data_IF_153517979734
#
_entry.id   IF_153517979734
#
_cell.length_a   1.000
_cell.length_b   1.000
_cell.length_c   1.000
_cell.angle_alpha   90.00
_cell.angle_beta   90.00
_cell.angle_gamma   90.00
#
_symmetry.space_group_name_H-M   'P 1'
#
loop_
_entity.id
_entity.type
_entity.pdbx_description
1 polymer ?
#
# COMPACT_ATOMS: atom_id res chain seq x y z
N UNK A 1 29.41 27.38 1.31
CA UNK A 1 29.80 27.02 2.79
C UNK A 1 27.92 26.57 3.08
N UNK A 2 28.03 25.31 2.58
CA UNK A 2 26.44 24.96 3.48
C UNK A 2 26.56 24.89 4.90
N UNK A 3 25.92 25.51 5.40
CA UNK A 3 25.44 25.31 6.83
C UNK A 3 24.66 23.75 6.95
N UNK A 4 26.06 23.13 7.75
CA UNK A 4 25.00 21.90 8.27
C UNK A 4 24.09 21.90 9.36
N UNK A 5 22.71 21.68 9.34
CA UNK A 5 22.40 21.76 10.15
C UNK A 5 22.64 20.80 11.39
N UNK A 6 22.66 21.26 12.30
CA UNK A 6 23.38 20.36 13.64
C UNK A 6 22.28 19.84 14.28
N UNK A 7 21.13 20.05 14.39
CA UNK A 7 19.85 19.28 14.71
C UNK A 7 19.10 18.50 14.20
N UNK A 8 19.42 17.78 13.15
CA UNK A 8 18.01 17.06 12.62
C UNK A 8 18.00 15.63 13.62
N UNK A 9 18.71 15.47 14.15
CA UNK A 9 17.94 14.43 15.13
C UNK A 9 17.40 14.89 16.38
N UNK A 10 17.05 16.38 16.93
CA UNK A 10 15.80 16.42 17.45
C UNK A 10 14.79 16.90 16.53
N UNK A 11 14.90 17.33 15.16
CA UNK A 11 14.35 17.42 14.52
C UNK A 11 13.18 16.27 14.03
N UNK A 12 14.09 15.02 13.99
CA UNK A 12 13.14 13.72 13.84
C UNK A 12 12.58 12.99 14.85
N UNK A 13 13.82 13.30 16.07
CA UNK A 13 12.26 13.19 17.21
C UNK A 13 10.75 13.93 17.38
N UNK A 14 11.11 15.14 17.45
CA UNK A 14 10.11 16.00 17.33
C UNK A 14 9.15 15.15 16.28
N UNK A 15 9.46 14.96 14.88
CA UNK A 15 8.32 14.48 13.88
C UNK A 15 7.90 13.41 14.73
N UNK A 16 8.75 12.23 15.03
CA UNK A 16 8.25 11.00 15.42
C UNK A 16 7.28 11.20 16.13
N UNK A 17 7.35 12.02 17.17
CA UNK A 17 6.80 11.54 18.62
C UNK A 17 5.22 12.79 18.11
N UNK A 18 5.22 13.52 17.35
CA UNK A 18 4.11 14.02 16.46
C UNK A 18 3.42 13.44 15.77
N UNK A 19 4.21 12.27 14.89
CA UNK A 19 3.45 11.16 13.99
C UNK A 19 2.95 9.96 15.34
N UNK A 20 3.57 9.87 16.60
CA UNK A 20 2.98 8.79 17.41
C UNK A 20 1.98 9.52 18.16
N UNK A 21 1.39 10.65 17.72
CA UNK A 21 0.65 11.75 18.88
C UNK A 21 1.10 11.65 20.07
N UNK A 22 2.02 11.83 20.59
CA UNK A 22 2.45 11.83 22.13
C UNK A 22 3.48 13.24 22.56
N UNK A 23 1.96 14.18 22.72
CA UNK A 23 2.20 15.72 22.73
C UNK A 23 2.91 16.16 23.86
N UNK A 24 3.44 15.09 25.17
CA UNK A 24 4.47 15.96 26.13
C UNK A 24 5.84 15.45 25.37
N UNK A 25 6.35 14.24 24.45
CA UNK A 25 7.42 14.14 23.97
C UNK A 25 7.58 15.47 22.88
N UNK A 26 6.83 15.46 21.90
CA UNK A 26 6.77 16.71 20.83
C UNK A 26 7.09 18.00 21.79
N UNK A 27 5.98 18.52 22.83
CA UNK A 27 6.73 19.17 23.54
C UNK A 27 8.30 19.34 23.79
N UNK A 28 8.61 18.22 25.03
CA UNK A 28 9.89 18.36 25.18
C UNK A 28 11.26 18.49 24.33
N UNK A 29 10.76 17.79 23.17
CA UNK A 29 11.68 17.60 22.26
C UNK A 29 11.85 19.17 21.33
N UNK A 30 10.37 20.17 21.24
CA UNK A 30 10.24 21.12 20.70
C UNK A 30 10.97 22.41 21.49
N UNK A 31 11.12 22.26 22.74
CA UNK A 31 11.56 23.16 23.64
C UNK A 31 13.22 22.98 23.72
N UNK A 32 13.78 21.39 23.95
CA UNK A 32 14.98 21.29 23.36
C UNK A 32 15.58 21.95 22.19
N UNK A 33 14.84 21.69 21.36
CA UNK A 33 15.29 22.17 19.89
C UNK A 33 15.61 23.77 20.02
N UNK A 34 14.51 24.30 21.00
CA UNK A 34 14.67 26.00 21.20
C UNK A 34 15.89 26.50 21.95
N UNK A 35 16.05 25.68 23.13
CA UNK A 35 17.18 25.69 23.44
C UNK A 35 18.88 25.92 22.93
N UNK A 36 18.59 24.67 22.11
CA UNK A 36 19.65 24.50 21.29
C UNK A 36 20.03 25.87 20.18
N UNK A 37 18.71 26.34 19.47
CA UNK A 37 18.99 27.16 18.51
C UNK A 37 19.67 28.71 19.17
N UNK A 38 19.12 28.88 20.44
CA UNK A 38 19.54 30.28 21.32
C UNK A 38 21.35 30.04 21.10
N UNK A 39 21.76 28.51 21.56
CA UNK A 39 22.87 28.45 21.82
C UNK A 39 24.12 28.58 20.38
N UNK A 40 23.27 28.46 19.68
CA UNK A 40 23.73 28.56 18.10
C UNK A 40 23.65 30.11 17.72
N UNK A 41 22.57 31.37 18.27
CA UNK A 41 22.30 32.39 18.14
C UNK A 41 21.30 32.12 16.69
N UNK A 42 20.49 31.33 16.75
CA UNK A 42 18.97 31.68 16.07
C UNK A 42 18.23 32.04 17.06
N UNK A 43 18.33 33.31 17.61
CA UNK A 43 17.18 33.69 18.79
C UNK A 43 15.96 33.64 18.18
N UNK A 44 15.57 34.41 17.37
CA UNK A 44 14.50 34.54 16.36
C UNK A 44 13.60 33.27 16.16
N UNK A 45 14.25 32.11 15.52
CA UNK A 45 13.73 30.71 15.54
C UNK A 45 12.91 30.45 16.65
N UNK A 46 14.36 29.93 17.76
CA UNK A 46 14.42 29.85 18.79
C UNK A 46 12.45 30.32 19.42
N UNK A 47 12.72 31.97 19.90
CA UNK A 47 11.21 32.36 20.20
C UNK A 47 10.20 32.05 19.61
N UNK A 48 10.11 32.13 18.02
CA UNK A 48 9.20 31.56 17.53
C UNK A 48 8.53 30.28 17.82
N UNK A 49 9.26 28.54 17.97
CA UNK A 49 9.49 28.02 18.64
C UNK A 49 8.57 27.96 20.11
N UNK A 50 9.27 28.68 21.08
CA UNK A 50 8.64 28.87 22.33
C UNK A 50 7.20 29.42 22.71
N UNK A 51 7.02 30.59 21.15
CA UNK A 51 5.51 31.46 21.12
C UNK A 51 4.33 29.95 20.94
N UNK A 52 4.96 29.30 19.74
CA UNK A 52 3.91 28.43 19.64
C UNK A 52 3.73 27.17 21.03
N UNK A 53 4.82 26.83 21.57
CA UNK A 53 4.76 26.34 22.75
C UNK A 53 3.85 26.99 24.15
N UNK A 54 3.92 27.85 23.88
CA UNK A 54 2.85 28.78 25.05
C UNK A 54 1.80 29.16 24.80
N UNK A 55 1.32 29.25 23.05
CA UNK A 55 0.01 29.47 22.74
C UNK A 55 -0.63 28.68 22.61
N UNK A 56 -0.15 27.05 23.01
CA UNK A 56 -0.78 25.76 22.99
C UNK A 56 -1.38 25.56 24.60
N UNK A 57 -0.53 26.11 25.44
CA UNK A 57 -0.73 26.28 26.91
C UNK A 57 -1.32 26.82 27.48
N UNK A 58 -2.01 27.74 26.77
CA UNK A 58 -2.74 29.11 26.93
C UNK A 58 -4.26 28.62 26.45
N UNK A 59 -4.27 27.97 25.36
CA UNK A 59 -5.24 27.39 25.38
C UNK A 59 -6.11 26.37 25.81
N UNK A 60 -5.05 25.81 26.49
CA UNK A 60 -5.66 24.01 27.53
C UNK A 60 -5.99 24.63 28.61
N UNK A 61 -5.26 26.05 29.33
CA UNK A 61 -6.20 26.95 30.60
C UNK A 61 -7.27 27.55 30.62
N UNK A 62 -7.61 27.89 29.29
CA UNK A 62 -9.23 28.93 28.94
C UNK A 62 -10.03 27.74 28.62
N UNK A 63 -9.89 26.20 28.57
CA UNK A 63 -10.92 25.76 28.64
C UNK A 63 -11.81 24.93 30.00
N UNK A 64 -11.10 25.67 30.88
CA UNK A 64 -11.44 25.34 32.62
C UNK A 64 -12.76 26.59 33.09
N UNK A 65 -13.92 26.09 33.20
CA UNK A 65 -15.01 27.16 32.89
C UNK A 65 -15.77 27.77 31.89
N UNK A 66 -16.58 26.85 31.02
CA UNK A 66 -18.40 27.78 31.18
C UNK A 66 -18.87 26.24 30.22
N UNK A 67 -19.60 25.79 30.73
CA UNK A 67 -20.58 25.23 30.19
C UNK A 67 -21.91 25.71 28.97
N UNK A 68 -21.20 25.15 28.11
CA UNK A 68 -22.05 25.18 26.90
C UNK A 68 -21.19 24.17 25.95
N UNK A 69 -22.99 23.15 25.76
CA UNK A 69 -22.83 21.58 25.44
C UNK A 69 -22.71 22.10 23.83
N UNK A 70 -21.04 21.71 23.75
CA UNK A 70 -20.93 21.18 21.99
C UNK A 70 -20.77 19.55 22.87
N UNK A 71 -21.41 18.92 22.13
CA UNK A 71 -20.74 17.33 22.19
C UNK A 71 -19.04 17.11 22.82
N UNK A 72 -18.39 16.78 23.32
CA UNK A 72 -17.07 16.68 22.66
C UNK A 72 -17.11 14.78 21.63
N UNK A 73 -16.50 15.07 20.55
CA UNK A 73 -15.96 14.05 20.02
C UNK A 73 -16.02 13.35 20.63
N UNK A 74 -16.07 12.14 21.06
CA UNK A 74 -15.49 11.21 22.21
C UNK A 74 -14.51 10.71 21.02
N UNK A 75 -13.54 10.65 21.86
CA UNK A 75 -11.95 10.33 21.36
C UNK A 75 -12.20 8.78 22.09
N UNK A 76 -12.96 8.06 21.19
CA UNK A 76 -13.28 6.14 21.15
C UNK A 76 -12.00 5.66 21.49
N UNK A 77 -11.02 5.10 22.33
CA UNK A 77 -10.14 4.62 22.56
C UNK A 77 -10.32 3.57 21.38
N UNK A 78 -9.16 3.37 20.60
CA UNK A 78 -9.13 1.80 19.55
C UNK A 78 -9.20 0.76 20.57
N UNK A 79 -10.63 0.00 19.95
CA UNK A 79 -10.91 -1.16 20.84
C UNK A 79 -9.86 -1.93 21.00
N UNK A 80 -9.41 -2.75 21.81
CA UNK A 80 -8.27 -3.31 22.42
C UNK A 80 -8.78 -4.63 23.06
N UNK A 81 -8.28 -5.49 22.48
CA UNK A 81 -8.65 -7.20 23.30
C UNK A 81 -8.02 -7.45 24.41
N UNK A 82 -9.21 -7.81 25.37
CA UNK A 82 -8.99 -7.93 27.30
C UNK A 82 -8.15 -8.64 27.33
N UNK A 83 -7.69 -9.64 27.16
CA UNK A 83 -6.54 -10.58 27.30
C UNK A 83 -5.43 -10.48 26.80
N UNK A 84 -5.11 -9.89 25.54
CA UNK A 84 -3.72 -9.83 24.99
C UNK A 84 -3.10 -8.15 25.02
N UNK A 85 -4.55 -7.71 25.42
CA UNK A 85 -4.28 -5.95 25.27
C UNK A 85 -3.36 -5.58 24.22
N UNK A 86 -3.56 -6.08 23.30
CA UNK A 86 -3.50 -5.88 21.40
C UNK A 86 -4.15 -4.73 20.92
N UNK A 87 -4.42 -4.12 20.30
CA UNK A 87 -5.39 -3.33 19.16
C UNK A 87 -5.71 -3.63 18.48
N UNK A 88 -7.04 -3.99 18.60
CA UNK A 88 -7.67 -5.09 17.20
C UNK A 88 -8.09 -4.09 15.61
N UNK A 89 -7.51 -3.10 15.43
CA UNK A 89 -7.54 -2.09 14.09
C UNK A 89 -6.56 -1.29 14.69
N UNK A 90 -6.12 -0.37 13.05
CA UNK A 90 -5.06 0.74 13.20
C UNK A 90 -5.98 1.53 12.02
N UNK A 91 -5.86 2.53 12.72
CA UNK A 91 -6.30 3.96 12.20
C UNK A 91 -5.49 4.26 11.28
N UNK A 92 -5.98 4.65 10.31
CA UNK A 92 -5.15 5.67 8.97
C UNK A 92 -5.73 6.54 8.43
N UNK A 93 -5.69 7.83 7.76
CA UNK A 93 -6.81 8.90 6.99
C UNK A 93 -5.79 8.91 5.61
N UNK A 94 -6.15 8.01 4.85
CA UNK A 94 -5.48 8.13 3.74
C UNK A 94 -5.20 9.23 2.94
N UNK A 95 -3.98 9.72 2.71
CA UNK A 95 -3.84 10.64 1.97
C UNK A 95 -3.47 10.29 0.86
N UNK A 96 -3.97 10.52 -0.54
CA UNK A 96 -3.37 9.68 -1.61
C UNK A 96 -3.38 10.82 -2.76
N UNK A 97 -1.93 11.09 -3.41
CA UNK A 97 -1.28 12.35 -4.07
C UNK A 97 -2.14 11.67 -5.75
N UNK A 98 -1.99 10.22 -5.92
CA UNK A 98 -2.50 9.73 -7.51
C UNK A 98 -3.17 8.12 -7.47
N UNK A 99 -4.46 8.25 -8.25
CA UNK A 99 -5.71 7.22 -8.16
C UNK A 99 -4.77 5.71 -8.50
N UNK A 100 -5.28 4.90 -7.95
CA UNK A 100 -4.82 3.24 -8.36
C UNK A 100 -4.32 3.09 -9.86
N UNK A 101 -3.36 2.60 -10.11
CA UNK A 101 -3.36 2.08 -11.62
C UNK A 101 -3.63 0.37 -11.56
N UNK A 102 -5.32 0.52 -12.28
CA UNK A 102 -5.64 -0.66 -12.08
C UNK A 102 -6.27 -1.14 -13.79
N UNK A 103 -6.66 -2.28 -13.71
CA UNK A 103 -7.56 -2.62 -15.13
C UNK A 103 -8.61 -1.61 -15.01
N UNK A 104 -8.92 -1.41 -16.51
CA UNK A 104 -10.22 -0.05 -17.20
C UNK A 104 -11.37 -0.82 -16.05
N UNK A 105 -12.00 -1.99 -16.23
CA UNK A 105 -12.83 -2.49 -16.03
C UNK A 105 -12.84 -2.76 -14.34
N UNK A 106 -12.01 -3.07 -13.34
CA UNK A 106 -11.78 -2.97 -12.19
C UNK A 106 -12.33 -1.05 -11.83
N UNK A 107 -11.17 -0.37 -12.39
CA UNK A 107 -11.06 1.01 -12.25
C UNK A 107 -12.70 1.65 -12.22
N UNK A 108 -13.59 1.28 -13.45
CA UNK A 108 -14.91 1.29 -13.59
C UNK A 108 -15.98 1.01 -12.17
N UNK A 109 -15.27 -0.24 -11.93
CA UNK A 109 -16.92 -0.71 -11.09
C UNK A 109 -16.03 0.14 -9.77
N UNK A 110 -14.97 0.70 -8.99
CA UNK A 110 -14.87 0.71 -8.22
C UNK A 110 -14.96 2.25 -8.27
N UNK A 111 -15.12 3.46 -9.88
CA UNK A 111 -15.53 4.41 -9.70
C UNK A 111 -17.21 4.70 -9.67
N UNK A 112 -17.72 3.64 -10.15
CA UNK A 112 -19.31 3.04 -9.81
C UNK A 112 -19.99 3.44 -8.67
N UNK A 113 -18.88 2.37 -7.71
CA UNK A 113 -19.06 2.11 -6.17
C UNK A 113 -19.00 3.76 -5.52
N UNK A 114 -18.32 4.50 -5.61
CA UNK A 114 -17.76 6.05 -5.25
C UNK A 114 -19.00 7.05 -5.72
N UNK A 115 -19.18 6.53 -6.66
CA UNK A 115 -20.47 7.84 -7.38
C UNK A 115 -22.03 6.98 -6.73
N UNK A 116 -21.99 6.10 -6.75
CA UNK A 116 -23.25 5.92 -5.53
C UNK A 116 -23.26 6.39 -4.63
N UNK A 117 -22.49 6.19 -3.63
CA UNK A 117 -22.04 6.67 -2.09
C UNK A 117 -22.15 8.36 -1.92
N UNK A 118 -21.42 9.44 -3.13
CA UNK A 118 -21.77 10.54 -3.31
C UNK A 118 -23.13 10.97 -3.55
N UNK A 119 -23.99 10.18 -4.16
CA UNK A 119 -25.42 10.33 -4.58
C UNK A 119 -26.19 10.00 -3.63
N UNK A 120 -25.37 8.79 -2.32
CA UNK A 120 -26.52 8.67 -1.49
C UNK A 120 -27.92 8.92 -0.94
N UNK A 121 -27.83 10.10 -0.86
CA UNK A 121 -29.10 11.12 -0.59
C UNK A 121 -29.97 11.24 -1.50
N UNK A 122 -29.83 10.92 -2.55
CA UNK A 122 -30.68 10.49 -3.92
C UNK A 122 -31.30 9.08 -3.43
N UNK A 123 -30.53 8.25 -3.22
CA UNK A 123 -31.12 7.30 -3.19
C UNK A 123 -32.10 6.69 -2.25
N UNK A 124 -31.54 7.32 -0.97
CA UNK A 124 -32.31 7.82 0.43
C UNK A 124 -33.88 8.50 -0.25
N UNK A 125 -34.00 9.21 -0.58
CA UNK A 125 -35.13 9.76 -1.13
C UNK A 125 -36.14 9.32 -1.52
N UNK A 126 -35.42 8.41 -2.24
CA UNK A 126 -36.22 7.22 -3.54
C UNK A 126 -36.85 6.02 -3.07
N UNK A 127 -36.12 5.78 -1.62
CA UNK A 127 -36.31 4.67 -1.15
C UNK A 127 -35.33 3.00 -1.57
N UNK A 128 -33.86 4.07 -2.07
CA UNK A 128 -33.37 2.72 -2.55
C UNK A 128 -32.12 2.47 -1.95
N UNK A 129 -32.13 1.17 -1.02
CA UNK A 129 -30.73 0.82 -0.93
C UNK A 129 -29.66 1.52 -1.65
N UNK A 130 -28.54 2.26 -0.57
CA UNK A 130 -26.93 2.53 -1.28
C UNK A 130 -26.05 1.33 -1.14
N UNK A 131 -25.59 0.96 -1.98
CA UNK A 131 -24.42 -0.41 -1.84
C UNK A 131 -23.31 0.17 -0.81
N UNK A 132 -22.88 -0.63 0.73
CA UNK A 132 -21.86 -0.51 1.06
C UNK A 132 -20.89 -1.37 1.49
N UNK A 133 -20.94 -2.37 0.84
CA UNK A 133 -20.07 -3.86 0.70
C UNK A 133 -18.81 -3.71 -0.53
N UNK A 134 -17.59 -3.87 -0.51
CA UNK A 134 -16.84 -3.84 -1.27
C UNK A 134 -16.12 -5.44 -1.32
N UNK A 135 -16.15 -6.17 -2.20
CA UNK A 135 -14.79 -7.19 -2.19
C UNK A 135 -13.82 -7.11 -3.18
N UNK A 136 -12.48 -6.63 -2.83
CA UNK A 136 -11.43 -7.21 -3.74
C UNK A 136 -10.92 -8.41 -3.57
N UNK A 137 -10.45 -9.08 -4.90
CA UNK A 137 -9.96 -10.11 -5.12
C UNK A 137 -8.99 -10.29 -6.11
N UNK A 138 -8.09 -11.41 -5.93
CA UNK A 138 -7.07 -11.27 -7.09
C UNK A 138 -5.18 -11.62 -6.68
N UNK A 139 -4.23 -11.59 -7.30
CA UNK A 139 -2.85 -12.27 -7.32
C UNK A 139 -2.53 -11.10 -5.86
N UNK A 140 -1.37 -11.91 -5.24
CA UNK A 140 -0.92 -10.89 -4.51
C UNK A 140 -0.21 -9.23 -5.00
N UNK A 141 -0.09 -8.38 -4.72
CA UNK A 141 0.31 -7.35 -5.06
C UNK A 141 -0.03 -6.43 -6.36
N UNK A 142 -1.48 -6.67 -6.71
CA UNK A 142 -2.36 -6.08 -7.66
C UNK A 142 -3.14 -5.08 -7.14
N UNK A 143 -2.54 -4.27 -5.97
CA UNK A 143 -3.24 -3.25 -4.90
C UNK A 143 -4.16 -3.28 -4.23
N UNK A 144 -4.69 -4.78 -3.95
CA UNK A 144 -6.76 -4.60 -3.28
C UNK A 144 -6.01 -3.34 -2.04
N UNK A 145 -5.00 -3.10 -1.33
CA UNK A 145 -4.88 -2.12 -0.20
C UNK A 145 -4.94 -0.69 -0.41
N UNK A 146 -4.35 -0.84 -1.56
CA UNK A 146 -4.34 0.51 -2.14
C UNK A 146 -5.11 1.00 -2.53
N UNK A 147 -6.33 0.03 -3.32
CA UNK A 147 -7.80 0.44 -3.49
C UNK A 147 -8.69 0.54 -2.48
N UNK A 148 -8.64 -0.02 -1.67
CA UNK A 148 -9.41 0.51 -0.30
C UNK A 148 -8.77 1.70 0.40
N UNK A 149 -7.73 1.97 0.20
CA UNK A 149 -7.40 3.45 0.93
C UNK A 149 -8.14 4.80 0.10
N UNK A 150 -7.80 4.25 -1.56
CA UNK A 150 -8.16 5.08 -2.40
C UNK A 150 -9.78 5.68 -2.14
N UNK A 151 -10.70 4.40 -2.43
CA UNK A 151 -11.91 4.72 -1.87
C UNK A 151 -12.17 5.36 -0.35
N UNK A 152 -11.44 5.02 0.29
CA UNK A 152 -11.30 5.35 1.63
C UNK A 152 -11.55 7.03 1.23
N UNK A 153 -10.42 7.62 0.87
CA UNK A 153 -9.47 8.76 0.66
C UNK A 153 -10.77 9.22 -0.41
N UNK A 154 -11.17 8.67 -1.33
CA UNK A 154 -12.12 9.50 -2.06
C UNK A 154 -13.75 9.58 -1.79
N UNK A 155 -14.03 9.06 -0.38
CA UNK A 155 -15.60 9.00 0.84
C UNK A 155 -15.12 9.91 1.76
N UNK A 156 -13.75 10.52 1.67
CA UNK A 156 -13.58 11.50 3.03
C UNK A 156 -13.59 10.72 4.36
N UNK A 157 -13.29 9.03 4.53
CA UNK A 157 -13.80 8.86 5.73
C UNK A 157 -11.82 8.34 6.53
N UNK A 158 -12.14 8.19 7.50
CA UNK A 158 -10.87 7.42 7.58
C UNK A 158 -10.90 5.96 7.69
N UNK A 159 -9.82 5.05 7.38
CA UNK A 159 -9.91 3.76 6.83
C UNK A 159 -9.25 3.19 8.45
N UNK A 160 -10.11 1.89 8.90
CA UNK A 160 -9.78 0.99 9.74
C UNK A 160 -9.38 -0.08 9.09
N UNK A 161 -8.06 -0.72 9.94
CA UNK A 161 -8.02 -2.07 8.98
C UNK A 161 -8.09 -2.82 10.23
N UNK A 162 -8.75 -3.85 10.05
CA UNK A 162 -8.67 -4.77 11.09
C UNK A 162 -7.84 -5.81 11.22
N UNK A 163 -7.18 -6.35 11.89
CA UNK A 163 -5.86 -6.84 12.57
C UNK A 163 -6.54 -8.27 12.41
N UNK A 164 -6.45 -9.03 12.04
CA UNK A 164 -7.19 -10.47 11.99
C UNK A 164 -6.50 -11.45 12.83
N UNK A 165 -5.45 -11.46 12.66
CA UNK A 165 -4.08 -11.62 13.76
C UNK A 165 -4.57 -11.29 15.49
N UNK A 166 -4.75 -10.43 15.71
CA UNK A 166 -5.00 -9.77 16.56
C UNK A 166 -6.39 -10.33 17.42
N UNK A 167 -6.95 -10.45 16.16
CA UNK A 167 -8.44 -10.48 16.72
C UNK A 167 -9.01 -12.53 16.86
N UNK A 168 -7.73 -13.19 16.45
CA UNK A 168 -7.81 -14.54 16.02
C UNK A 168 -6.81 -14.99 17.69
N UNK A 169 -5.93 -14.04 17.91
CA UNK A 169 -5.60 -14.94 18.75
C UNK A 169 -6.14 -15.07 20.05
N UNK A 170 -7.04 -13.97 20.32
CA UNK A 170 -7.65 -14.62 21.69
C UNK A 170 -8.32 -15.53 21.45
N UNK A 171 -8.30 -16.19 22.92
CA UNK A 171 -9.37 -17.63 22.97
C UNK A 171 -10.54 -18.01 22.36
N UNK A 172 -10.78 -19.11 21.84
CA UNK A 172 -12.04 -19.37 21.27
C UNK A 172 -13.44 -18.97 21.45
N UNK A 173 -13.20 -18.08 22.73
CA UNK A 173 -14.91 -17.27 22.71
C UNK A 173 -15.01 -16.09 22.41
N UNK A 174 -13.97 -15.60 22.66
CA UNK A 174 -13.42 -14.12 22.55
C UNK A 174 -13.96 -13.51 21.45
N UNK A 175 -13.30 -13.95 19.93
CA UNK A 175 -13.57 -13.95 18.87
C UNK A 175 -14.83 -13.31 17.92
N UNK A 176 -15.58 -13.90 18.49
CA UNK A 176 -17.22 -12.82 17.39
C UNK A 176 -17.34 -11.63 18.49
N UNK A 177 -16.62 -11.59 19.91
CA UNK A 177 -17.15 -10.74 20.79
C UNK A 177 -15.98 -9.59 20.23
N UNK A 178 -14.99 -10.01 19.89
CA UNK A 178 -13.99 -8.97 19.09
C UNK A 178 -14.08 -7.84 17.63
N UNK A 179 -14.67 -9.09 16.70
CA UNK A 179 -15.08 -8.38 15.56
C UNK A 179 -16.52 -7.60 15.78
N UNK A 180 -17.80 -8.26 16.95
CA UNK A 180 -18.30 -7.13 17.08
C UNK A 180 -18.12 -5.99 17.73
N UNK A 181 -17.34 -5.71 18.41
CA UNK A 181 -16.95 -4.67 19.20
C UNK A 181 -16.15 -4.00 18.02
N UNK A 182 -15.60 -4.47 17.46
CA UNK A 182 -14.51 -3.64 15.73
C UNK A 182 -15.80 -3.14 15.32
N UNK A 183 -17.15 -3.62 15.07
CA UNK A 183 -17.86 -3.31 14.08
C UNK A 183 -18.99 -2.22 14.57
N UNK A 184 -19.06 -2.16 15.85
CA UNK A 184 -19.74 -1.10 16.37
C UNK A 184 -18.82 0.09 16.64
N UNK A 185 -17.54 -0.02 16.85
CA UNK A 185 -16.46 0.91 17.16
C UNK A 185 -16.65 1.66 15.18
N UNK A 186 -16.33 0.97 14.58
CA UNK A 186 -16.14 1.91 13.17
C UNK A 186 -17.34 2.39 12.95
N UNK A 187 -18.82 1.60 13.43
CA UNK A 187 -20.01 2.35 13.13
C UNK A 187 -20.35 3.72 13.85
N UNK A 188 -20.07 3.56 14.57
CA UNK A 188 -19.70 4.99 16.00
C UNK A 188 -18.88 6.46 14.56
N UNK A 189 -17.62 5.72 14.31
CA UNK A 189 -16.62 6.33 13.83
C UNK A 189 -16.92 7.41 12.94
N UNK A 190 -17.73 6.76 12.07
CA UNK A 190 -18.07 7.16 10.28
C UNK A 190 -16.88 6.83 9.90
N UNK A 191 -16.60 5.17 9.34
CA UNK A 191 -15.18 4.95 8.80
C UNK A 191 -15.23 4.08 7.99
N UNK A 192 -14.35 3.78 7.09
CA UNK A 192 -14.49 2.52 6.42
C UNK A 192 -13.60 1.64 7.01
N UNK A 193 -14.61 0.59 6.90
CA UNK A 193 -13.78 -0.88 7.93
C UNK A 193 -13.50 -1.93 6.88
N UNK A 194 -11.97 -1.77 6.88
CA UNK A 194 -11.13 -2.81 5.98
C UNK A 194 -10.73 -4.25 6.32
N UNK A 195 -11.22 -5.27 6.06
CA UNK A 195 -10.57 -6.46 6.20
C UNK A 195 -9.64 -7.09 5.52
N UNK A 196 -8.38 -6.86 5.38
CA UNK A 196 -7.31 -7.18 4.52
C UNK A 196 -6.80 -8.61 5.04
N UNK A 197 -6.41 -9.40 3.89
CA UNK A 197 -5.94 -11.09 4.21
C UNK A 197 -7.09 -12.05 4.19
N UNK A 198 -8.67 -11.17 4.20
CA UNK A 198 -9.97 -12.08 4.39
C UNK A 198 -9.37 -13.59 3.94
N UNK A 199 -9.21 -14.17 3.86
CA UNK A 199 -8.49 -15.83 2.97
C UNK A 199 -7.70 -16.55 4.51
N UNK A 200 -7.20 -15.19 5.35
CA UNK A 200 -6.65 -16.31 6.63
C UNK A 200 -7.63 -16.83 7.22
N UNK A 201 -8.84 -16.25 7.48
CA UNK A 201 -10.00 -16.40 8.18
C UNK A 201 -10.39 -18.14 7.46
N UNK A 202 -10.21 -18.20 6.08
CA UNK A 202 -10.53 -19.73 5.28
C UNK A 202 -9.68 -20.14 5.20
N UNK A 203 -8.19 -20.35 5.24
CA UNK A 203 -7.08 -21.20 5.87
C UNK A 203 -7.07 -22.00 6.49
N UNK A 204 -7.73 -21.34 8.04
CA UNK A 204 -7.64 -22.29 9.30
C UNK A 204 -8.88 -24.13 8.70
N UNK A 205 -9.34 -23.77 7.91
CA UNK A 205 -10.16 -24.67 7.29
C UNK A 205 -9.24 -26.56 7.29
N UNK A 206 -7.74 -26.09 7.18
CA UNK A 206 -7.18 -27.23 7.04
C UNK A 206 -6.32 -28.57 8.03
N UNK A 207 -7.21 -27.61 8.79
CA UNK A 207 -7.04 -28.08 10.71
C UNK A 207 -8.64 -29.07 11.46
N UNK A 208 -8.44 -30.66 11.22
CA UNK A 208 -9.53 -30.96 11.76
C UNK A 208 -10.31 -30.79 12.11
N UNK A 209 -9.58 -30.26 14.02
CA UNK A 209 -10.35 -29.84 14.88
C UNK A 209 -10.89 -28.22 15.11
N UNK A 210 -10.51 -27.22 14.00
CA UNK A 210 -10.91 -26.10 14.37
C UNK A 210 -12.17 -25.60 13.11
N UNK A 211 -13.15 -26.72 12.02
CA UNK A 211 -13.31 -26.31 11.41
C UNK A 211 -15.09 -25.78 11.82
N UNK A 212 -15.39 -26.21 12.90
CA UNK A 212 -16.53 -25.53 13.72
C UNK A 212 -16.80 -24.16 14.28
N UNK A 213 -15.00 -24.12 14.33
CA UNK A 213 -14.95 -22.39 14.80
C UNK A 213 -14.49 -21.54 13.81
N UNK A 214 -14.08 -22.00 12.55
CA UNK A 214 -13.91 -21.02 11.67
C UNK A 214 -15.25 -20.28 10.93
N UNK A 215 -16.71 -21.40 10.99
CA UNK A 215 -17.72 -21.79 10.54
C UNK A 215 -18.53 -20.34 11.38
N UNK A 216 -17.92 -20.48 12.26
CA UNK A 216 -18.33 -19.36 13.77
C UNK A 216 -18.04 -18.51 13.26
N UNK A 217 -16.84 -17.60 13.27
CA UNK A 217 -15.85 -16.62 12.82
C UNK A 217 -17.26 -16.10 11.62
N UNK A 218 -16.62 -16.81 10.62
CA UNK A 218 -17.40 -16.56 9.36
C UNK A 218 -19.06 -15.88 9.38
N UNK A 219 -19.63 -16.96 10.27
CA UNK A 219 -21.22 -16.81 10.23
C UNK A 219 -21.39 -15.42 10.99
N UNK A 220 -20.44 -15.04 12.10
CA UNK A 220 -20.67 -14.16 13.50
C UNK A 220 -19.77 -12.86 12.36
N UNK A 221 -19.26 -12.74 11.12
CA UNK A 221 -18.42 -11.21 10.22
C UNK A 221 -19.75 -11.50 9.79
N UNK A 222 -20.54 -12.31 8.66
CA UNK A 222 -21.27 -12.21 7.92
C UNK A 222 -22.70 -11.30 9.02
N UNK A 223 -22.49 -11.96 9.94
CA UNK A 223 -24.07 -10.91 10.97
C UNK A 223 -23.74 -9.75 10.72
N UNK A 224 -22.47 -9.52 11.10
CA UNK A 224 -22.01 -8.20 11.69
C UNK A 224 -22.37 -7.29 10.50
N UNK A 225 -21.85 -7.60 9.12
CA UNK A 225 -21.93 -6.88 7.86
C UNK A 225 -23.71 -7.01 7.75
N UNK A 226 -24.16 -7.62 7.80
CA UNK A 226 -25.84 -7.46 8.38
C UNK A 226 -26.38 -6.54 9.16
N UNK A 227 -25.51 -6.59 10.35
CA UNK A 227 -26.24 -5.88 11.52
C UNK A 227 -25.73 -4.03 11.20
N UNK A 228 -25.02 -3.83 10.53
CA UNK A 228 -24.95 -2.43 10.24
C UNK A 228 -24.67 -2.37 8.98
N UNK A 229 -25.76 -2.11 8.69
CA UNK A 229 -26.05 -1.69 7.24
C UNK A 229 -25.64 -0.28 6.54
N UNK A 230 -25.34 0.79 7.41
CA UNK A 230 -25.22 1.93 6.91
C UNK A 230 -22.96 2.05 7.35
N UNK A 231 -22.39 1.29 7.97
CA UNK A 231 -21.14 0.78 7.40
C UNK A 231 -20.41 0.49 6.27
N UNK A 232 -19.54 1.76 5.86
CA UNK A 232 -18.38 0.95 4.84
C UNK A 232 -17.66 -0.22 5.15
N UNK A 233 -17.82 -1.11 4.78
CA UNK A 233 -17.27 -2.99 4.62
C UNK A 233 -16.22 -2.76 3.56
N UNK A 234 -15.19 -2.45 3.23
CA UNK A 234 -13.88 -3.53 2.39
C UNK A 234 -13.23 -4.41 2.95
N UNK A 235 -13.86 -5.67 2.09
CA UNK A 235 -12.50 -6.87 1.91
C UNK A 235 -11.50 -7.31 0.93
N UNK A 236 -10.42 -7.81 1.51
CA UNK A 236 -9.54 -8.10 0.21
C UNK A 236 -8.89 -9.84 0.50
N UNK A 237 -8.84 -9.76 -0.60
CA UNK A 237 -8.16 -11.78 -0.34
C UNK A 237 -7.14 -12.42 -1.35
N UNK A 238 -6.13 -12.52 -1.14
CA UNK A 238 -5.51 -13.13 -2.85
C UNK A 238 -5.97 -14.98 -2.94
N UNK A 239 -7.17 -15.65 -1.90
CA UNK A 239 -7.22 -16.88 -2.31
C UNK A 239 -9.01 -16.43 -2.49
N UNK A 240 -9.41 -16.59 -3.73
CA UNK A 240 -10.51 -16.53 -4.05
C UNK A 240 -11.55 -18.02 -3.32
N UNK A 241 -10.50 -18.91 -3.97
CA UNK A 241 -11.48 -20.29 -4.34
C UNK A 241 -11.29 -21.17 -2.42
N UNK A 242 -10.72 -20.34 -1.25
CA UNK A 242 -11.02 -20.41 -0.22
C UNK A 242 -12.43 -19.73 0.38
N UNK A 243 -12.71 -18.80 -0.09
CA UNK A 243 -14.25 -18.19 0.06
C UNK A 243 -15.63 -18.69 0.09
N UNK A 244 -16.16 -19.14 1.01
CA UNK A 244 -17.86 -19.55 1.28
C UNK A 244 -18.29 -18.69 -0.14
N UNK A 245 -19.33 -19.47 -0.58
CA UNK A 245 -20.14 -18.95 -1.76
C UNK A 245 -21.27 -18.10 -0.78
N UNK A 246 -21.69 -18.38 0.45
CA UNK A 246 -22.31 -17.43 1.00
C UNK A 246 -21.76 -16.07 1.60
N UNK A 247 -20.29 -16.22 1.67
CA UNK A 247 -20.04 -14.65 1.49
C UNK A 247 -19.95 -13.73 0.51
N UNK A 248 -19.92 -14.45 -0.92
CA UNK A 248 -19.90 -13.78 -2.13
C UNK A 248 -20.89 -12.64 -1.97
N UNK A 249 -22.19 -13.74 -1.74
CA UNK A 249 -23.54 -12.84 -1.79
C UNK A 249 -23.97 -12.09 -0.42
N UNK A 250 -22.79 -11.97 0.02
CA UNK A 250 -23.24 -10.18 1.06
C UNK A 250 -22.41 -9.19 0.62
N UNK A 251 -21.81 -9.15 -0.04
CA UNK A 251 -20.92 -7.81 -0.86
C UNK A 251 -21.95 -7.36 -2.43
N UNK A 252 -22.15 -6.31 -1.97
CA UNK A 252 -22.84 -5.48 -3.41
C UNK A 252 -21.94 -5.47 -4.19
N UNK A 253 -20.66 -5.05 -4.44
CA UNK A 253 -19.58 -4.70 -5.17
C UNK A 253 -18.74 -5.99 -5.08
N UNK A 254 -18.07 -6.40 -6.43
CA UNK A 254 -17.00 -8.12 -6.33
C UNK A 254 -16.35 -7.15 -7.52
N UNK A 255 -14.88 -7.23 -7.16
CA UNK A 255 -14.07 -6.19 -8.01
C UNK A 255 -12.90 -7.26 -8.14
N UNK A 256 -12.46 -7.64 -9.43
CA UNK A 256 -11.32 -8.83 -9.49
C UNK A 256 -9.77 -7.43 -9.87
N UNK A 257 -9.17 -7.83 -8.94
CA UNK A 257 -7.72 -6.82 -9.32
C UNK A 257 -6.79 -7.89 -10.64
N UNK A 258 -6.87 -7.82 -11.36
CA UNK A 258 -5.72 -8.70 -12.27
C UNK A 258 -4.51 -7.95 -12.16
N UNK A 259 -3.63 -8.75 -12.80
CA UNK A 259 -2.07 -8.59 -12.85
C UNK A 259 -1.78 -7.54 -13.75
N UNK A 260 -0.93 -6.51 -13.78
CA UNK A 260 -1.47 -4.97 -14.71
C UNK A 260 -0.53 -5.81 -16.09
N UNK A 261 -1.53 -5.58 -16.89
CA UNK A 261 -1.29 -5.56 -18.33
C UNK A 261 0.27 -4.83 -19.09
N UNK A 262 1.26 -4.74 -19.83
CA UNK A 262 1.77 -3.94 -20.58
C UNK A 262 1.69 -2.32 -20.45
N UNK A 263 0.79 -1.82 -20.94
CA UNK A 263 0.64 -0.66 -20.48
C UNK A 263 0.54 0.22 -19.05
N UNK A 264 -0.24 -0.73 -18.39
CA UNK A 264 -0.26 -0.42 -17.25
C UNK A 264 0.95 -0.88 -15.78
N UNK A 265 1.56 -1.86 -16.50
CA UNK A 265 3.09 -1.68 -15.86
C UNK A 265 4.29 -0.59 -16.29
N UNK A 266 3.68 -0.22 -17.92
CA UNK A 266 4.85 0.52 -18.35
C UNK A 266 4.47 2.16 -17.17
N UNK A 267 2.69 2.21 -16.95
CA UNK A 267 2.51 3.66 -16.10
C UNK A 267 2.72 3.49 -14.83
N UNK A 268 2.91 2.10 -14.10
CA UNK A 268 3.76 1.74 -12.83
C UNK A 268 4.68 2.06 -12.47
N UNK A 269 5.93 1.60 -13.69
CA UNK A 269 7.26 1.87 -13.38
C UNK A 269 7.48 3.70 -13.72
N UNK A 270 6.84 4.15 -14.31
CA UNK A 270 6.69 5.65 -14.34
C UNK A 270 6.62 6.21 -13.58
N UNK A 271 5.51 5.85 -12.76
CA UNK A 271 5.21 6.57 -11.28
C UNK A 271 6.13 6.01 -10.22
N UNK A 272 6.47 4.67 -10.47
CA UNK A 272 7.92 4.25 -8.97
C UNK A 272 9.19 4.76 -9.04
N UNK A 273 9.27 5.37 -10.59
CA UNK A 273 10.58 5.92 -11.09
C UNK A 273 10.35 7.51 -11.49
N UNK A 274 9.16 7.51 -10.60
CA UNK A 274 9.16 9.25 -10.83
C UNK A 274 10.52 10.01 -10.31
N UNK A 275 10.42 11.11 -10.88
CA UNK A 275 12.07 12.18 -10.59
C UNK A 275 13.21 11.75 -11.70
N UNK A 276 13.40 10.17 -12.20
CA UNK A 276 14.16 9.83 -12.85
C UNK A 276 14.31 10.21 -14.52
N UNK A 277 15.28 10.26 -15.02
CA UNK A 277 15.12 10.65 -16.47
C UNK A 277 15.56 9.47 -17.15
N UNK A 278 14.05 8.40 -17.67
CA UNK A 278 14.25 7.46 -18.26
C UNK A 278 13.17 7.48 -19.83
N UNK A 279 13.09 7.11 -20.99
CA UNK A 279 12.69 7.33 -21.76
C UNK A 279 11.30 6.27 -21.91
N UNK A 280 10.57 7.47 -22.43
CA UNK A 280 9.00 6.07 -22.57
C UNK A 280 9.53 5.25 -23.13
N UNK A 281 10.00 4.94 -24.38
CA UNK A 281 10.20 4.03 -25.58
C UNK A 281 10.95 3.24 -24.59
N UNK A 282 12.27 3.04 -23.80
CA UNK A 282 12.88 1.97 -23.01
C UNK A 282 12.20 1.53 -21.68
N UNK A 283 11.37 2.34 -21.17
CA UNK A 283 9.79 1.47 -20.51
C UNK A 283 8.84 0.72 -20.98
N UNK A 284 8.70 1.23 -22.14
CA UNK A 284 8.01 0.17 -22.94
C UNK A 284 8.69 -0.99 -22.94
N UNK A 285 9.54 -1.38 -23.48
CA UNK A 285 10.23 -2.89 -23.54
C UNK A 285 10.52 -2.97 -21.99
N UNK A 286 11.17 -2.18 -21.17
CA UNK A 286 11.32 -3.01 -19.33
C UNK A 286 9.43 -3.57 -19.26
N UNK A 287 8.43 -2.51 -19.54
CA UNK A 287 6.79 -3.54 -19.06
C UNK A 287 7.10 -4.76 -20.27
N UNK A 288 7.32 -4.77 -21.39
CA UNK A 288 7.32 -6.05 -21.94
C UNK A 288 7.89 -7.31 -21.06
N UNK A 289 8.96 -7.10 -20.40
CA UNK A 289 10.38 -7.94 -20.07
C UNK A 289 9.65 -8.23 -18.99
N UNK A 290 8.54 -7.35 -18.17
CA UNK A 290 8.31 -7.71 -16.76
C UNK A 290 6.91 -8.35 -16.62
N UNK A 291 6.70 -9.17 -18.02
CA UNK A 291 5.53 -9.89 -17.85
C UNK A 291 4.96 -10.95 -16.67
N UNK A 292 3.66 -10.60 -15.96
CA UNK A 292 3.97 -11.59 -14.80
C UNK A 292 3.88 -10.86 -13.62
N UNK A 293 4.63 -9.98 -13.44
CA UNK A 293 4.97 -9.34 -12.36
C UNK A 293 3.37 -8.27 -12.20
N UNK A 294 3.36 -8.44 -10.54
CA UNK A 294 2.73 -8.04 -9.82
C UNK A 294 3.26 -6.18 -9.74
N UNK A 295 2.38 -5.28 -9.11
CA UNK A 295 2.47 -3.88 -8.53
C UNK A 295 3.67 -3.78 -8.05
N UNK A 296 3.63 -4.98 -6.79
CA UNK A 296 4.71 -4.78 -5.73
C UNK A 296 5.81 -4.91 -6.47
N UNK A 297 6.01 -6.24 -7.03
CA UNK A 297 6.93 -6.79 -7.77
C UNK A 297 7.66 -5.25 -8.58
N UNK A 298 7.13 -4.45 -9.51
CA UNK A 298 7.64 -3.37 -10.34
C UNK A 298 7.68 -1.97 -8.98
N UNK A 299 6.99 -1.73 -8.19
CA UNK A 299 7.51 -0.96 -6.73
C UNK A 299 8.70 -1.68 -6.65
N UNK A 300 9.83 -3.05 -6.39
CA UNK A 300 10.14 -3.36 -5.70
C UNK A 300 11.71 -3.11 -6.35
N UNK A 301 11.40 -3.14 -7.90
CA UNK A 301 12.49 -3.19 -9.17
C UNK A 301 13.24 -2.08 -9.13
N UNK A 302 11.79 -0.73 -9.15
CA UNK A 302 12.10 0.35 -9.37
C UNK A 302 12.64 1.17 -7.85
N UNK A 303 12.43 0.76 -6.60
CA UNK A 303 13.23 0.99 -5.52
C UNK A 303 14.68 0.65 -5.86
N UNK A 304 14.66 -0.57 -5.81
CA UNK A 304 16.23 -1.19 -6.23
C UNK A 304 17.14 -0.54 -7.23
N UNK A 305 16.86 -0.06 -8.37
CA UNK A 305 17.02 0.77 -9.15
C UNK A 305 17.48 2.30 -8.79
N UNK A 306 16.68 2.52 -8.30
CA UNK A 306 17.23 4.09 -7.45
C UNK A 306 17.97 3.89 -6.41
N UNK A 307 17.77 2.61 -5.57
CA UNK A 307 19.06 2.93 -4.34
C UNK A 307 20.69 2.39 -4.92
N UNK A 308 20.64 1.36 -6.65
CA UNK A 308 21.98 1.48 -7.35
C UNK A 308 22.39 2.96 -7.93
N UNK A 309 21.43 3.64 -7.99
CA UNK A 309 21.78 4.85 -8.72
C UNK A 309 22.65 5.95 -7.92
N UNK A 310 21.69 5.44 -6.77
CA UNK A 310 22.52 6.51 -5.50
C UNK A 310 24.31 5.78 -5.31
N UNK A 311 23.96 4.56 -5.26
CA UNK A 311 25.37 3.86 -5.64
C UNK A 311 26.50 4.18 -6.77
N UNK A 312 25.66 4.37 -7.93
CA UNK A 312 26.56 4.32 -9.15
C UNK A 312 25.97 5.34 -9.93
N UNK A 313 25.97 6.64 -9.58
CA UNK A 313 25.55 8.06 -10.10
C UNK A 313 25.68 8.02 -11.73
N UNK A 314 27.04 7.58 -12.30
CA UNK A 314 27.74 7.56 -13.38
C UNK A 314 26.90 6.42 -14.58
N UNK A 315 26.37 5.18 -13.75
CA UNK A 315 25.80 4.39 -15.12
C UNK A 315 24.32 5.15 -15.03
N UNK A 316 23.85 5.19 -16.59
CA UNK A 316 22.60 5.29 -17.12
C UNK A 316 21.66 4.53 -16.21
N UNK A 317 20.41 5.09 -15.30
CA UNK A 317 19.74 4.20 -14.91
C UNK A 317 18.71 3.12 -15.47
N UNK A 318 18.66 3.66 -16.87
CA UNK A 318 18.06 2.82 -17.54
C UNK A 318 19.14 1.59 -17.83
N UNK A 319 19.90 1.20 -17.78
CA UNK A 319 21.16 -0.12 -17.33
C UNK A 319 20.69 -0.91 -15.84
N UNK A 320 20.44 0.17 -14.61
CA UNK A 320 20.57 -0.42 -13.48
C UNK A 320 18.73 -1.08 -13.46
N UNK A 321 18.39 -0.72 -14.35
CA UNK A 321 16.83 -1.07 -14.25
C UNK A 321 16.57 -2.28 -15.41
N UNK A 322 16.93 -2.34 -16.16
CA UNK A 322 17.21 -3.03 -17.39
C UNK A 322 18.11 -4.95 -16.24
N UNK A 323 19.18 -4.62 -15.47
CA UNK A 323 19.65 -5.70 -14.87
C UNK A 323 18.67 -5.82 -13.38
N UNK A 324 18.42 -5.05 -12.42
CA UNK A 324 17.64 -5.76 -11.81
C UNK A 324 15.72 -6.12 -12.09
N UNK A 325 15.79 -5.75 -13.62
CA UNK A 325 14.06 -6.58 -14.03
C UNK A 325 15.10 -8.29 -14.29
N UNK A 326 16.20 -8.22 -14.84
CA UNK A 326 16.94 -9.64 -15.05
C UNK A 326 16.95 -10.00 -14.15
N UNK A 327 17.36 -9.88 -12.96
CA UNK A 327 17.94 -10.35 -11.51
C UNK A 327 16.57 -10.78 -10.85
N UNK A 328 15.38 -10.40 -11.03
CA UNK A 328 14.25 -10.37 -10.76
C UNK A 328 13.07 -11.72 -11.13
N UNK A 329 13.18 -11.33 -12.56
CA UNK A 329 13.05 -12.55 -13.75
C UNK A 329 13.42 -14.08 -13.64
N UNK A 330 14.94 -13.87 -13.60
CA UNK A 330 16.21 -14.94 -13.66
C UNK A 330 16.39 -15.26 -12.64
N UNK A 331 16.00 -14.84 -11.19
CA UNK A 331 17.11 -14.77 -10.19
C UNK A 331 15.59 -15.88 -9.18
N UNK A 332 14.26 -15.71 -9.51
CA UNK A 332 13.57 -16.50 -8.95
C UNK A 332 13.53 -18.00 -8.98
N UNK A 333 14.36 -18.26 -10.39
CA UNK A 333 14.50 -19.69 -10.80
C UNK A 333 16.01 -20.43 -9.36
N UNK A 334 16.54 -19.51 -9.12
CA UNK A 334 17.95 -19.62 -8.59
C UNK A 334 18.24 -18.69 -7.38
N UNK A 335 17.62 -19.78 -6.30
CA UNK A 335 17.69 -19.50 -4.87
C UNK A 335 19.38 -18.72 -4.13
N UNK A 336 20.27 -18.74 -4.73
CA UNK A 336 21.29 -18.28 -4.10
C UNK A 336 22.67 -17.98 -4.91
N UNK A 337 22.21 -17.08 -6.10
CA UNK A 337 23.05 -16.17 -6.92
C UNK A 337 22.70 -15.53 -7.37
N UNK A 338 23.38 -14.09 -7.30
CA UNK A 338 23.26 -13.05 -8.71
C UNK A 338 23.46 -13.76 -9.55
N UNK A 339 23.07 -14.27 -10.97
CA UNK A 339 23.71 -14.31 -12.60
C UNK A 339 24.94 -13.81 -12.72
N UNK A 340 26.08 -14.51 -12.71
CA UNK A 340 27.25 -14.04 -13.60
C UNK A 340 27.21 -12.60 -14.47
N UNK A 341 27.15 -11.56 -14.07
CA UNK A 341 27.26 -10.50 -15.20
C UNK A 341 27.54 -11.15 -16.94
N UNK A 342 27.35 -11.57 -17.42
CA UNK A 342 27.55 -12.50 -18.35
C UNK A 342 26.57 -11.36 -19.42
N UNK A 343 27.14 -10.68 -20.59
CA UNK A 343 26.63 -9.87 -21.65
C UNK A 343 25.55 -10.87 -22.42
N UNK A 344 25.69 -11.88 -23.09
CA UNK A 344 25.07 -12.97 -23.92
C UNK A 344 23.86 -13.38 -22.86
N UNK A 345 23.67 -13.78 -21.79
CA UNK A 345 22.96 -14.08 -20.88
C UNK A 345 21.79 -13.10 -20.78
N UNK A 346 22.00 -11.56 -20.44
CA UNK A 346 21.35 -10.53 -20.39
C UNK A 346 20.73 -10.27 -21.70
N UNK A 347 21.29 -10.49 -22.86
CA UNK A 347 20.77 -10.09 -24.39
C UNK A 347 19.86 -11.00 -24.90
N UNK A 348 20.40 -12.46 -24.05
CA UNK A 348 19.18 -13.27 -24.49
C UNK A 348 18.04 -13.53 -23.66
N UNK A 349 18.19 -13.24 -22.44
CA UNK A 349 17.02 -13.16 -21.51
C UNK A 349 16.14 -11.33 -22.41
N UNK A 350 16.33 -10.29 -22.72
CA UNK A 350 15.75 -9.60 -23.54
C UNK A 350 15.76 -10.36 -24.46
N UNK A 351 15.83 -10.92 -25.58
CA UNK A 351 15.13 -11.57 -26.80
C UNK A 351 14.41 -12.19 -26.85
N UNK A 352 14.38 -13.24 -25.38
CA UNK A 352 13.19 -14.35 -24.51
C UNK A 352 12.02 -13.34 -24.65
N UNK A 353 12.02 -12.45 -24.28
CA UNK A 353 11.17 -11.76 -23.25
C UNK A 353 10.08 -11.28 -24.31
N UNK A 354 10.89 -10.64 -25.15
CA UNK A 354 10.51 -9.67 -26.25
C UNK A 354 10.32 -10.59 -27.48
N UNK A 355 10.44 -11.48 -27.92
CA UNK A 355 10.96 -12.11 -29.09
C UNK A 355 11.56 -11.53 -30.20
N UNK A 356 12.59 -11.31 -29.74
CA UNK A 356 13.60 -10.33 -30.46
C UNK A 356 13.39 -9.23 -31.09
N UNK A 357 12.13 -8.94 -31.24
CA UNK A 357 11.51 -7.46 -31.48
C UNK A 357 12.49 -6.69 -31.40
N UNK A 358 13.12 -6.15 -30.42
CA UNK A 358 14.21 -5.12 -29.66
C UNK A 358 15.18 -5.01 -30.45
N UNK A 359 14.96 -3.90 -31.38
CA UNK A 359 16.32 -3.60 -32.14
C UNK A 359 17.91 -3.12 -31.58
N UNK A 360 18.84 -4.37 -31.88
CA UNK A 360 20.31 -4.21 -31.58
C UNK A 360 20.66 -2.80 -30.94
N UNK A 361 20.48 -1.87 -31.68
CA UNK A 361 20.90 -0.49 -30.84
C UNK A 361 20.44 0.15 -29.54
N UNK A 362 18.69 -0.52 -29.94
CA UNK A 362 18.08 0.06 -28.34
C UNK A 362 18.55 -1.20 -27.29
N UNK A 363 19.27 -2.02 -27.43
CA UNK A 363 19.81 -2.56 -26.47
C UNK A 363 20.96 -2.57 -25.83
N UNK A 364 21.91 -1.64 -26.57
CA UNK A 364 23.19 -0.69 -26.71
C UNK A 364 22.26 0.11 -25.35
N UNK A 365 21.71 0.90 -25.99
CA UNK A 365 21.05 2.17 -25.13
C UNK A 365 20.98 1.50 -23.33
N UNK A 366 19.80 0.31 -23.94
CA UNK A 366 19.48 -0.25 -22.29
C UNK A 366 20.45 -0.89 -21.78
N UNK A 367 21.46 -1.26 -22.01
CA UNK A 367 22.39 -2.24 -21.33
C UNK A 367 23.92 -1.83 -21.37
N UNK A 368 24.24 -1.01 -22.15
CA UNK A 368 25.94 -0.51 -22.61
C UNK A 368 26.87 -1.58 -23.17
N UNK A 369 25.78 -2.71 -24.11
CA UNK A 369 26.51 -3.48 -24.69
C UNK A 369 26.59 -3.06 -26.12
N UNK A 370 27.30 -2.91 -27.02
CA UNK A 370 27.33 -2.40 -28.16
C UNK A 370 26.58 -3.27 -28.82
N UNK A 371 25.91 -3.03 -30.43
CA UNK A 371 25.03 -3.28 -30.90
C UNK A 371 25.84 -4.42 -31.77
N UNK A 372 27.21 -4.15 -32.33
CA UNK A 372 27.92 -5.49 -32.98
C UNK A 372 27.92 -6.60 -32.12
N UNK A 373 28.11 -6.32 -30.66
CA UNK A 373 28.09 -7.45 -29.92
C UNK A 373 26.67 -8.28 -30.05
N UNK A 374 26.22 -7.52 -29.49
CA UNK A 374 24.61 -7.97 -29.52
C UNK A 374 24.22 -8.80 -30.98
N UNK A 375 24.17 -8.19 -31.96
CA UNK A 375 24.42 -8.83 -33.23
C UNK A 375 25.14 -10.22 -33.43
N UNK A 376 26.17 -10.21 -32.86
CA UNK A 376 26.92 -11.38 -32.64
C UNK A 376 26.34 -12.51 -31.92
N UNK A 377 26.09 -12.17 -30.50
CA UNK A 377 25.66 -13.05 -29.51
C UNK A 377 24.24 -13.65 -30.62
N UNK A 378 23.63 -12.71 -31.17
CA UNK A 378 22.16 -13.33 -31.57
C UNK A 378 22.67 -14.20 -32.88
N UNK A 379 23.80 -14.36 -33.66
CA UNK A 379 24.23 -15.14 -35.15
C UNK A 379 24.32 -16.96 -34.20
N UNK A 380 25.29 -16.55 -33.04
CA UNK A 380 25.56 -17.22 -32.34
C UNK A 380 23.80 -18.72 -32.32
N UNK A 381 23.25 -18.21 -31.48
CA UNK A 381 21.98 -18.52 -31.20
C UNK A 381 21.68 -19.10 -32.76
N UNK A 382 21.52 -18.51 -33.52
CA UNK A 382 20.81 -19.39 -35.19
C UNK A 382 22.12 -20.66 -35.74
N UNK A 383 22.80 -20.33 -35.06
CA UNK A 383 24.24 -21.97 -35.52
C UNK A 383 23.63 -23.23 -34.39
N UNK A 384 23.55 -22.82 -33.25
CA UNK A 384 23.41 -23.95 -32.68
C UNK A 384 21.90 -25.05 -33.10
N UNK A 385 20.42 -24.10 -33.79
CA UNK A 385 19.73 -24.82 -33.59
C UNK A 385 19.47 -25.61 -35.54
N UNK A 386 20.66 -25.37 -35.77
CA UNK A 386 20.90 -25.86 -37.68
C UNK A 386 21.40 -26.91 -37.40
N UNK A 387 22.06 -27.79 -36.28
CA UNK A 387 22.63 -28.61 -35.91
C UNK A 387 21.89 -29.77 -34.98
N UNK A 388 20.78 -29.59 -34.43
CA UNK A 388 19.55 -30.82 -33.63
C UNK A 388 18.94 -31.17 -34.14
#
# INVERSE_FOLDING_TARGET
>A
MKKQISHWATVLDIIEAGLSRDTDKTRNYSALLADRLDEVGEMAVAASIRRILESTQASRRSSGNTSSTISPAQTAFAPVDPESRSTLIDESNPILDKPPILNPLALKEIDRFIQLQRHADLFVREGIPTPRSLLLYGPPGCGKSTTARFVAHELRLPLLTIRLDAVMSSFLGTTAKNLRTVFEHAARRAAVLFLDEFDAIAKMRDDSNEIGEIKRIVNSLIQNIDAFPKLYVIAATNHEHLLDPAIWRRFDFVVHLLLPNPDERMALLRQFLAHTEVEESDLRWVAIMTEGCSGADLEQIAVRTRQEKVLAPDIPIIHLLVREVWWRMEGSKMISKRPAEDKSSLVRFIDNHTEGKVPARTIEVMTGISDSTVARIRRTKGEIVTHG
#
